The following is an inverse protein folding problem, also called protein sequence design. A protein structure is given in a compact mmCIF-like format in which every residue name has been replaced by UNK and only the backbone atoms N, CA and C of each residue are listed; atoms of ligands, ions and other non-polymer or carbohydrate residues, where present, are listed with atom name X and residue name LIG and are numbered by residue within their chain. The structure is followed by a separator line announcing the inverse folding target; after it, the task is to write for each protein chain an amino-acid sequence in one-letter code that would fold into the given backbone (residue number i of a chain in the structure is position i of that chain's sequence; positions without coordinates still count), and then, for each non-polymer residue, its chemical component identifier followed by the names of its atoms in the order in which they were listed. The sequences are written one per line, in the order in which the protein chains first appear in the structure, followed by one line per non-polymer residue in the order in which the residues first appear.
data_IF_179229345855
#
_entry.id   IF_179229345855
#
_cell.length_a   1.000
_cell.length_b   1.000
_cell.length_c   1.000
_cell.angle_alpha   90.00
_cell.angle_beta   90.00
_cell.angle_gamma   90.00
#
_symmetry.space_group_name_H-M   'P 1'
#
loop_
_entity.id
_entity.type
_entity.pdbx_description
1 polymer ?
#
# COMPACT_ATOMS: atom_id res chain seq x y z
N UNK A 1 12.61 15.23 -8.09
CA UNK A 1 11.36 15.54 -9.22
C UNK A 1 10.18 15.29 -8.88
N UNK A 2 9.07 16.07 -9.23
CA UNK A 2 7.45 15.95 -8.70
C UNK A 2 6.83 15.27 -10.11
N UNK A 3 6.28 14.29 -9.30
CA UNK A 3 5.05 13.38 -9.94
C UNK A 3 4.43 14.37 -10.47
N UNK A 4 3.39 14.24 -11.66
CA UNK A 4 1.96 14.72 -11.89
C UNK A 4 1.31 13.78 -12.09
N UNK A 5 1.80 12.98 -13.00
CA UNK A 5 0.90 11.97 -13.56
C UNK A 5 1.48 10.58 -13.02
N UNK A 6 1.09 9.57 -13.11
CA UNK A 6 1.18 8.09 -12.65
C UNK A 6 2.41 7.78 -13.30
N UNK A 7 2.31 7.86 -15.05
CA UNK A 7 3.63 7.00 -15.91
C UNK A 7 4.63 8.27 -15.69
N UNK A 8 4.68 9.08 -14.96
CA UNK A 8 6.25 9.96 -14.35
C UNK A 8 6.96 8.91 -13.34
N UNK A 9 6.40 7.58 -12.50
CA UNK A 9 7.06 6.67 -11.70
C UNK A 9 7.53 5.92 -12.91
N UNK A 10 7.34 5.87 -13.60
CA UNK A 10 8.40 4.92 -14.74
C UNK A 10 9.40 5.55 -15.34
N UNK A 11 9.96 7.19 -14.60
CA UNK A 11 10.92 8.14 -15.19
C UNK A 11 12.00 7.51 -13.63
N UNK A 12 11.11 7.39 -12.39
CA UNK A 12 12.51 7.23 -11.26
C UNK A 12 13.52 6.42 -11.83
N UNK A 13 14.58 6.13 -10.82
CA UNK A 13 15.60 5.22 -10.81
C UNK A 13 14.62 4.07 -9.92
N UNK A 14 15.32 2.96 -10.67
CA UNK A 14 14.50 1.63 -9.89
C UNK A 14 15.34 1.29 -8.61
N UNK A 15 16.29 1.63 -8.12
CA UNK A 15 16.47 2.00 -6.55
C UNK A 15 16.25 3.72 -5.80
N UNK A 16 15.84 3.62 -4.82
CA UNK A 16 15.26 5.37 -4.07
C UNK A 16 15.75 5.25 -2.87
N UNK A 17 16.17 6.22 -2.42
CA UNK A 17 16.73 5.70 -0.60
C UNK A 17 14.78 6.05 0.06
N UNK A 18 15.02 5.76 1.55
CA UNK A 18 13.96 5.54 1.81
C UNK A 18 12.71 6.85 2.19
N UNK A 19 13.95 7.66 2.08
CA UNK A 19 13.45 9.53 2.33
C UNK A 19 12.55 9.40 1.01
N UNK A 20 13.51 9.41 0.15
CA UNK A 20 12.77 9.24 -1.74
C UNK A 20 11.58 8.53 -1.85
N UNK A 21 11.35 7.65 -1.48
CA UNK A 21 10.32 6.91 -1.64
C UNK A 21 9.21 7.42 -0.79
N UNK A 22 9.15 7.71 0.71
CA UNK A 22 8.25 8.03 1.19
C UNK A 22 7.80 9.75 0.96
N UNK A 23 8.90 10.04 0.26
CA UNK A 23 8.13 11.65 -0.63
C UNK A 23 7.34 11.65 -2.02
N UNK A 24 7.59 10.13 -2.77
CA UNK A 24 7.14 9.98 -3.40
C UNK A 24 5.74 9.23 -3.20
N UNK A 25 5.66 8.75 -2.52
CA UNK A 25 4.60 8.13 -1.91
C UNK A 25 3.51 9.13 -1.36
N UNK A 26 3.64 9.65 -1.29
CA UNK A 26 2.98 11.10 -0.05
C UNK A 26 1.97 11.59 -1.66
N UNK A 27 3.40 11.84 -2.93
CA UNK A 27 3.08 12.45 -4.03
C UNK A 27 1.98 11.35 -4.41
N UNK A 28 2.16 10.29 -4.60
CA UNK A 28 1.39 9.74 -5.95
C UNK A 28 0.02 9.64 -4.72
N UNK A 29 -0.11 9.25 -3.69
CA UNK A 29 -1.24 9.44 -2.96
C UNK A 29 -1.90 10.61 -3.32
N UNK A 30 -1.90 11.89 -3.76
CA UNK A 30 -1.96 13.06 -3.71
C UNK A 30 -2.74 13.01 -5.42
N UNK A 31 -2.05 12.34 -5.98
CA UNK A 31 -2.59 12.50 -7.22
C UNK A 31 -3.73 11.42 -7.32
N UNK A 32 -3.39 10.20 -6.72
CA UNK A 32 -4.41 9.42 -6.69
C UNK A 32 -6.01 9.65 -6.50
N UNK A 33 -5.97 10.74 -4.93
CA UNK A 33 -6.69 11.61 -4.55
C UNK A 33 -7.49 12.43 -5.84
N UNK A 34 -6.98 12.96 -6.37
CA UNK A 34 -7.25 13.83 -7.33
C UNK A 34 -7.73 13.64 -8.81
N UNK A 35 -7.68 12.51 -9.23
CA UNK A 35 -7.71 11.79 -10.46
C UNK A 35 -9.01 10.35 -9.94
N UNK A 36 -9.94 10.88 -10.71
CA UNK A 36 -10.87 9.54 -10.86
C UNK A 36 -10.99 8.67 -11.64
N UNK A 37 -10.25 8.93 -12.95
CA UNK A 37 -9.96 7.79 -13.97
C UNK A 37 -9.41 6.97 -13.57
N UNK A 38 -7.90 6.88 -12.42
CA UNK A 38 -7.19 5.65 -11.79
C UNK A 38 -8.36 4.75 -11.62
N UNK A 39 -8.15 3.47 -12.18
CA UNK A 39 -9.28 2.10 -10.96
C UNK A 39 -8.45 1.81 -9.55
N UNK A 40 -9.10 1.53 -8.30
CA UNK A 40 -8.59 1.14 -7.76
C UNK A 40 -7.25 -0.16 -7.26
N UNK A 41 -7.44 -0.76 -8.37
CA UNK A 41 -6.73 -1.89 -8.45
C UNK A 41 -5.27 -1.17 -8.87
N UNK A 42 -5.37 -0.19 -9.79
CA UNK A 42 -4.60 0.37 -10.81
C UNK A 42 -3.73 1.34 -9.80
N UNK A 43 -4.57 2.14 -8.57
CA UNK A 43 -3.95 3.09 -7.68
C UNK A 43 -2.65 2.06 -6.29
N UNK A 44 -3.64 1.06 -5.88
CA UNK A 44 -2.98 0.04 -5.56
C UNK A 44 -1.87 -0.61 -5.93
N UNK A 45 -1.83 -1.10 -7.30
CA UNK A 45 -0.41 -1.42 -7.56
C UNK A 45 0.77 -0.62 -7.82
N UNK A 46 0.41 1.00 -7.96
CA UNK A 46 1.64 1.59 -8.61
C UNK A 46 1.99 1.89 -7.15
N UNK A 47 1.25 2.50 -5.99
CA UNK A 47 1.36 2.51 -4.55
C UNK A 47 2.90 0.93 -4.30
N UNK A 48 2.51 -0.10 -4.73
CA UNK A 48 3.17 -1.17 -4.66
C UNK A 48 4.21 -1.44 -5.09
N UNK A 49 4.12 -0.68 -6.65
CA UNK A 49 5.26 -0.84 -7.13
C UNK A 49 6.41 0.16 -6.55
N UNK A 50 5.75 1.69 -6.07
CA UNK A 50 6.97 2.45 -5.34
C UNK A 50 7.60 2.05 -4.57
N UNK A 51 7.22 1.80 -3.24
CA UNK A 51 7.26 0.46 -2.40
C UNK A 51 8.83 -0.41 -2.53
N UNK A 52 8.34 -0.89 -3.54
CA UNK A 52 9.45 -1.50 -4.12
C UNK A 52 11.06 -1.22 -4.82
N UNK A 53 10.24 0.15 -5.04
CA UNK A 53 11.56 0.43 -5.28
C UNK A 53 12.99 0.71 -4.11
N UNK A 54 12.31 0.55 -2.46
CA UNK A 54 13.06 0.92 -1.72
C UNK A 54 14.46 0.14 -1.75
N UNK A 55 14.61 -0.99 -3.10
CA UNK A 55 15.70 -2.10 -2.56
C UNK A 55 15.58 -2.95 -0.78
N UNK A 56 16.80 -3.30 -0.80
CA UNK A 56 17.35 -3.78 0.28
C UNK A 56 17.28 -2.85 1.61
N UNK A 57 16.17 -1.91 2.05
CA UNK A 57 16.73 -1.01 3.21
C UNK A 57 15.89 -1.72 4.56
N UNK A 58 16.65 -1.50 5.10
CA UNK A 58 16.59 -2.24 6.93
C UNK A 58 15.50 -1.09 7.51
N UNK A 59 15.19 -0.05 6.55
CA UNK A 59 14.06 1.13 7.48
C UNK A 59 12.56 0.96 6.29
N UNK A 60 12.09 0.55 7.00
CA UNK A 60 10.65 0.28 6.25
C UNK A 60 9.91 1.90 5.65
N UNK A 61 8.87 2.03 5.74
CA UNK A 61 7.97 3.47 5.68
C UNK A 61 8.40 4.34 7.30
N UNK A 62 7.94 5.44 6.86
CA UNK A 62 7.64 6.36 8.00
C UNK A 62 6.25 6.23 7.92
N UNK A 63 6.04 6.87 9.54
CA UNK A 63 4.81 6.39 9.97
C UNK A 63 4.06 7.48 9.14
N UNK A 64 4.32 8.82 8.52
CA UNK A 64 3.15 10.20 8.21
C UNK A 64 2.66 8.85 6.33
N UNK A 65 3.73 8.57 5.72
CA UNK A 65 3.50 7.41 4.61
C UNK A 65 2.73 6.81 5.11
N UNK A 66 2.81 5.80 6.17
CA UNK A 66 2.14 4.51 6.05
C UNK A 66 0.59 4.51 6.58
N UNK A 67 0.48 6.02 7.13
CA UNK A 67 -0.63 6.76 7.57
C UNK A 67 -1.87 7.36 6.56
N UNK A 68 -1.06 7.72 4.86
CA UNK A 68 -1.38 8.43 4.02
C UNK A 68 -2.12 7.38 3.32
N UNK A 69 -1.19 6.09 3.10
CA UNK A 69 -1.33 4.83 2.36
C UNK A 69 -2.91 4.25 3.31
N UNK A 70 -2.67 4.06 4.37
CA UNK A 70 -3.95 3.40 4.96
C UNK A 70 -5.49 4.08 4.69
N UNK A 71 -4.75 5.31 5.15
CA UNK A 71 -6.41 6.07 4.81
C UNK A 71 -6.63 6.19 3.28
N UNK A 72 -5.86 5.77 2.22
CA UNK A 72 -6.48 6.19 1.10
C UNK A 72 -6.79 4.52 0.42
N UNK A 73 -6.10 3.15 1.46
CA UNK A 73 -6.60 2.10 1.11
C UNK A 73 -8.15 2.04 1.57
N UNK A 74 -8.47 2.32 2.82
CA UNK A 74 -9.73 2.24 3.87
C UNK A 74 -10.84 2.78 2.88
N UNK A 75 -10.57 4.14 2.09
CA UNK A 75 -11.47 4.75 1.17
C UNK A 75 -11.67 4.04 -0.55
N UNK A 76 -10.94 3.21 -0.79
CA UNK A 76 -10.70 2.39 -1.97
C UNK A 76 -10.15 1.24 -2.17
N UNK A 77 -10.08 0.74 -0.87
CA UNK A 77 -10.12 -0.99 -1.25
C UNK A 77 -11.77 -1.09 -1.74
N UNK A 78 -11.51 -2.14 -2.63
CA UNK A 78 -12.70 -2.77 -3.50
C UNK A 78 -11.98 -4.41 -3.28
N UNK A 79 -13.34 -5.23 -2.38
CA UNK A 79 -13.41 -6.56 -1.81
C UNK A 79 -14.06 -7.62 -2.81
N UNK A 80 -14.45 -7.02 -4.11
CA UNK A 80 -15.04 -7.83 -5.07
C UNK A 80 -13.91 -7.75 -6.16
N UNK A 81 -12.69 -7.13 -6.50
CA UNK A 81 -11.53 -7.32 -7.40
C UNK A 81 -10.50 -8.00 -6.62
N UNK A 82 -9.90 -8.80 -7.68
CA UNK A 82 -9.26 -9.67 -6.68
C UNK A 82 -7.90 -9.00 -6.57
N UNK A 83 -7.41 -8.13 -7.68
CA UNK A 83 -5.97 -7.18 -7.99
C UNK A 83 -5.87 -5.82 -7.13
N UNK A 84 -7.33 -5.83 -6.55
CA UNK A 84 -7.11 -4.84 -5.60
C UNK A 84 -6.77 -5.59 -4.04
N UNK A 85 -7.69 -6.84 -4.62
CA UNK A 85 -7.11 -7.39 -2.91
C UNK A 85 -5.42 -7.66 -2.87
N UNK A 86 -5.28 -8.54 -3.56
CA UNK A 86 -3.61 -8.89 -3.50
C UNK A 86 -2.51 -7.43 -3.38
N UNK A 87 -2.89 -6.36 -4.48
CA UNK A 87 -2.23 -5.06 -3.79
C UNK A 87 -2.05 -3.99 -2.94
N UNK A 88 -3.29 -4.60 -2.06
CA UNK A 88 -3.60 -3.99 -0.98
C UNK A 88 -3.02 -4.61 0.43
N UNK A 89 -3.44 -5.81 0.13
CA UNK A 89 -2.47 -6.63 0.88
C UNK A 89 -1.01 -6.63 0.92
N UNK A 90 -0.47 -6.56 0.04
CA UNK A 90 1.32 -6.51 0.10
C UNK A 90 1.74 -5.13 0.51
N UNK A 91 0.44 -4.13 0.38
CA UNK A 91 0.42 -2.42 0.75
C UNK A 91 0.56 -2.23 2.38
N UNK A 92 -0.45 -3.52 2.84
CA UNK A 92 -0.64 -3.10 4.07
C UNK A 92 0.57 -3.77 5.21
N UNK A 93 0.89 -4.95 4.11
CA UNK A 93 1.93 -5.88 4.87
C UNK A 93 3.39 -4.64 5.20
N UNK A 94 3.35 -3.88 4.74
CA UNK A 94 4.10 -3.23 4.49
C UNK A 94 4.22 -1.48 5.14
N UNK A 95 3.51 -1.35 5.38
CA UNK A 95 2.48 -0.33 6.54
C UNK A 95 3.14 -0.44 7.86
N UNK A 96 3.84 1.19 8.67
CA UNK A 96 4.50 1.29 9.75
C UNK A 96 3.55 2.21 10.85
N UNK A 97 2.14 1.98 10.93
CA UNK A 97 1.58 2.74 11.32
C UNK A 97 0.31 1.86 12.10
N UNK A 98 -0.34 2.45 13.18
CA UNK A 98 -1.76 1.79 14.44
C UNK A 98 -2.21 1.57 13.09
N UNK A 99 -3.47 0.76 13.46
CA UNK A 99 -4.73 0.68 12.52
C UNK A 99 -4.96 -0.25 11.46
N UNK A 100 -3.12 -1.06 10.71
CA UNK A 100 -3.27 -1.76 9.85
C UNK A 100 -4.00 -3.23 10.41
N UNK A 101 -3.28 -3.46 11.64
CA UNK A 101 -3.87 -4.64 11.77
C UNK A 101 -6.28 -5.23 12.78
N UNK A 102 -6.32 -3.82 13.25
CA UNK A 102 -7.84 -3.42 13.20
C UNK A 102 -8.64 -3.30 11.75
N UNK A 103 -7.89 -2.47 11.01
CA UNK A 103 -8.36 -2.44 9.76
C UNK A 103 -8.45 -3.84 8.72
N UNK A 104 -7.19 -4.92 8.84
CA UNK A 104 -7.37 -5.98 8.28
C UNK A 104 -8.60 -7.47 9.01
N UNK A 105 -8.34 -6.60 10.72
CA UNK A 105 -9.46 -8.18 10.87
C UNK A 105 -10.88 -7.73 10.82
N UNK A 106 -11.24 -6.17 10.87
CA UNK A 106 -12.73 -6.28 10.92
C UNK A 106 -12.79 -6.24 9.05
N UNK A 107 -11.55 -6.16 8.28
CA UNK A 107 -12.16 -7.47 6.68
C UNK A 107 -12.83 -8.17 7.09
N UNK A 108 -11.73 -9.34 7.52
CA UNK A 108 -11.74 -10.77 7.68
C UNK A 108 -13.12 -10.92 8.27
N UNK A 109 -13.57 -10.54 9.34
CA UNK A 109 -14.92 -10.71 9.77
C UNK A 109 -15.99 -10.27 9.04
N UNK A 110 -15.95 -9.24 8.48
CA UNK A 110 -16.94 -8.52 7.48
C UNK A 110 -17.05 -9.23 6.19
N UNK A 111 -15.76 -10.51 5.87
CA UNK A 111 -15.96 -10.71 4.74
C UNK A 111 -16.80 -11.99 4.24
N UNK A 112 -17.60 -12.06 3.02
CA UNK A 112 -17.81 -13.08 2.54
C UNK A 112 -16.87 -14.05 1.88
N UNK A 113 -15.77 -13.14 1.11
CA UNK A 113 -15.10 -13.94 0.06
C UNK A 113 -14.21 -14.95 0.74
N UNK A 114 -13.56 -15.64 1.07
CA UNK A 114 -12.77 -16.98 1.12
C UNK A 114 -11.74 -16.47 0.98
N UNK A 115 -11.35 -16.08 -0.58
CA UNK A 115 -10.67 -15.76 -0.91
C UNK A 115 -9.15 -14.47 -0.09
N UNK A 116 -10.11 -13.49 -0.07
CA UNK A 116 -10.24 -12.39 0.70
C UNK A 116 -9.60 -12.55 1.98
N UNK A 117 -10.39 -13.19 3.24
CA UNK A 117 -10.04 -13.76 3.55
C UNK A 117 -8.58 -14.41 4.26
N UNK A 118 -8.47 -15.38 3.68
CA UNK A 118 -6.85 -16.05 3.36
C UNK A 118 -5.97 -14.82 3.48
N UNK A 119 -5.85 -14.10 1.85
CA UNK A 119 -5.01 -13.39 1.57
C UNK A 119 -4.62 -12.38 2.66
N UNK A 120 -5.82 -11.72 3.77
CA UNK A 120 -5.34 -10.85 4.68
C UNK A 120 -5.14 -11.31 5.80
N UNK A 121 -5.62 -12.44 6.29
CA UNK A 121 -4.47 -13.99 7.45
C UNK A 121 -3.41 -14.07 6.87
N UNK A 122 -3.04 -13.94 5.62
CA UNK A 122 -0.93 -14.30 5.25
C UNK A 122 -0.56 -12.95 5.50
N UNK A 123 -1.58 -11.56 5.10
CA UNK A 123 -0.88 -10.43 5.54
C UNK A 123 -0.63 -10.37 7.09
N UNK A 124 -1.55 -10.67 7.84
CA UNK A 124 -1.40 -9.96 9.07
C UNK A 124 -0.41 -10.96 9.79
N UNK A 125 -0.20 -12.74 9.36
CA UNK A 125 1.01 -13.51 9.67
C UNK A 125 2.54 -12.49 9.67
N UNK A 126 2.65 -12.07 8.11
CA UNK A 126 4.12 -11.47 7.83
C UNK A 126 4.11 -10.42 8.83
N UNK A 127 3.13 -8.73 8.84
CA UNK A 127 2.97 -8.41 9.87
C UNK A 127 3.94 -8.14 11.18
N UNK A 128 2.60 -9.61 11.96
CA UNK A 128 3.29 -9.87 13.34
C UNK A 128 4.46 -10.80 13.48
N UNK A 129 5.06 -11.25 11.89
CA UNK A 129 6.21 -11.86 11.73
C UNK A 129 7.23 -11.10 12.14
N UNK A 130 7.27 -9.92 11.16
CA UNK A 130 8.24 -8.66 11.30
C UNK A 130 8.19 -7.71 12.78
N UNK A 131 7.44 -7.91 13.52
CA UNK A 131 7.58 -7.07 14.31
C UNK A 131 8.36 -7.91 15.69
N UNK A 132 8.47 -9.40 15.63
CA UNK A 132 9.15 -10.01 16.49
C UNK A 132 10.77 -9.96 15.87
N UNK A 133 11.43 -9.25 15.46
CA UNK A 133 12.89 -9.02 14.55
C UNK A 133 13.02 -7.80 15.12
#
# INVERSE_FOLDING_TARGET
MRLKKLTDIELLPSVLDIKEVNHYLIQLINLLENDNTISKSQGAAEINNLISYQGYNEQGLNVESSQRILSWIRSNYDPNCKDSIEWNSANLANLNCSGVEEFINKRIENSDCDQEKDELKDCLKEIKKAKLQ
#
